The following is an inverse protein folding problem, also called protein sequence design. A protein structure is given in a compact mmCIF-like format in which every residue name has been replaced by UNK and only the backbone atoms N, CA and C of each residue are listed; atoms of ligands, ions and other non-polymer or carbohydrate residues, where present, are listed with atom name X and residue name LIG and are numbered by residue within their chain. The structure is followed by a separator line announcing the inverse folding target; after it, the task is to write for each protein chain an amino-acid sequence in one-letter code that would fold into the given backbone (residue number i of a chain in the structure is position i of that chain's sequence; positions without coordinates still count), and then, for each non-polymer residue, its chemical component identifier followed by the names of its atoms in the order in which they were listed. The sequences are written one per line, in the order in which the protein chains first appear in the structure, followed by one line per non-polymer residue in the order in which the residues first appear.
data_IF_780986657353
#
_entry.id   IF_780986657353
#
_cell.length_a   1.000
_cell.length_b   1.000
_cell.length_c   1.000
_cell.angle_alpha   90.00
_cell.angle_beta   90.00
_cell.angle_gamma   90.00
#
_symmetry.space_group_name_H-M   'P 1'
#
loop_
_entity.id
_entity.type
_entity.pdbx_description
1 polymer ?
#
# COMPACT_ATOMS: atom_id res chain seq x y z
N UNK A 1 -21.31 -28.51 -10.85
CA UNK A 1 -22.50 -28.82 -11.87
C UNK A 1 -21.90 -27.86 -12.86
N UNK A 2 -21.20 -27.97 -13.82
CA UNK A 2 -21.22 -28.10 -15.00
C UNK A 2 -21.68 -27.86 -15.70
N UNK A 3 -21.52 -26.92 -16.88
CA UNK A 3 -22.70 -26.86 -18.30
C UNK A 3 -21.77 -26.41 -19.16
N UNK A 4 -20.75 -27.04 -19.76
CA UNK A 4 -20.66 -26.83 -21.62
C UNK A 4 -20.93 -27.70 -22.50
N UNK A 5 -20.83 -26.98 -23.61
CA UNK A 5 -21.28 -27.32 -24.95
C UNK A 5 -22.55 -26.32 -24.90
N UNK A 6 -21.44 -25.91 -26.61
CA UNK A 6 -22.11 -26.05 -28.01
C UNK A 6 -21.67 -25.44 -28.75
N UNK A 7 -20.60 -26.04 -29.75
CA UNK A 7 -20.18 -25.47 -31.36
C UNK A 7 -21.25 -25.87 -32.19
N UNK A 8 -21.88 -25.06 -33.26
CA UNK A 8 -22.03 -25.70 -34.72
C UNK A 8 -21.61 -25.13 -35.92
N UNK A 9 -21.62 -25.35 -36.20
CA UNK A 9 -20.84 -24.47 -37.81
C UNK A 9 -22.30 -24.27 -38.62
N UNK A 10 -22.43 -23.30 -39.52
CA UNK A 10 -22.92 -23.08 -41.09
C UNK A 10 -22.08 -21.89 -41.41
N UNK A 11 -22.08 -22.39 -42.65
CA UNK A 11 -20.86 -21.77 -43.68
C UNK A 11 -21.48 -20.45 -44.60
N UNK A 12 -20.90 -18.79 -44.77
CA UNK A 12 -20.70 -18.78 -45.81
C UNK A 12 -22.42 -18.22 -47.07
N UNK A 13 -22.24 -16.85 -47.15
CA UNK A 13 -20.86 -16.47 -47.92
C UNK A 13 -20.59 -15.03 -47.63
N UNK A 14 -19.74 -14.35 -48.41
CA UNK A 14 -18.60 -12.79 -48.85
C UNK A 14 -20.08 -11.99 -49.54
N UNK A 15 -19.89 -10.81 -48.19
CA UNK A 15 -20.55 -9.43 -49.28
C UNK A 15 -19.00 -8.39 -48.56
N UNK A 16 -18.42 -7.66 -49.02
CA UNK A 16 -17.12 -7.23 -49.33
C UNK A 16 -17.55 -5.76 -49.39
N UNK A 17 -17.91 -5.06 -48.30
CA UNK A 17 -18.32 -3.50 -47.98
C UNK A 17 -17.00 -2.86 -47.39
N UNK A 18 -16.27 -2.55 -47.93
CA UNK A 18 -15.22 -1.77 -46.95
C UNK A 18 -16.13 -0.61 -46.85
N UNK A 19 -16.33 -0.06 -45.56
CA UNK A 19 -16.70 0.86 -44.81
C UNK A 19 -15.23 1.28 -43.78
N UNK A 20 -14.71 2.47 -44.27
CA UNK A 20 -13.96 2.91 -43.75
C UNK A 20 -14.39 3.90 -42.46
N UNK A 21 -13.98 3.27 -41.54
CA UNK A 21 -14.76 3.73 -40.47
C UNK A 21 -13.66 4.65 -39.58
N UNK A 22 -13.55 5.85 -40.39
CA UNK A 22 -11.98 6.37 -40.09
C UNK A 22 -12.49 6.37 -38.03
N UNK A 23 -11.22 5.59 -37.14
CA UNK A 23 -11.57 5.94 -35.63
C UNK A 23 -11.12 7.35 -35.75
N UNK A 24 -11.90 8.89 -35.72
CA UNK A 24 -11.48 9.83 -34.97
C UNK A 24 -11.25 9.78 -33.54
N UNK A 25 -10.37 9.18 -33.01
CA UNK A 25 -10.22 9.28 -31.44
C UNK A 25 -10.73 10.31 -30.84
N UNK A 26 -12.24 10.59 -30.53
CA UNK A 26 -13.12 11.66 -29.95
C UNK A 26 -12.31 12.03 -28.94
N UNK A 27 -10.94 12.78 -28.77
CA UNK A 27 -10.61 13.84 -27.52
C UNK A 27 -11.85 14.64 -27.20
N UNK A 28 -12.18 13.71 -26.05
CA UNK A 28 -13.55 14.42 -24.95
C UNK A 28 -12.61 15.49 -24.19
N UNK A 29 -12.75 16.81 -24.66
CA UNK A 29 -11.93 18.01 -24.26
C UNK A 29 -11.95 17.66 -22.70
N UNK A 30 -11.28 17.45 -21.92
CA UNK A 30 -10.99 17.45 -20.54
C UNK A 30 -11.41 18.84 -20.03
N UNK A 31 -12.52 18.33 -19.93
CA UNK A 31 -13.95 19.51 -19.28
C UNK A 31 -13.15 19.90 -17.75
N UNK A 32 -11.82 19.27 -16.82
CA UNK A 32 -11.47 19.89 -15.42
C UNK A 32 -11.26 21.39 -15.46
N UNK A 33 -11.50 21.94 -14.48
CA UNK A 33 -11.04 22.71 -14.04
C UNK A 33 -9.54 22.99 -14.51
N UNK A 34 -8.87 24.63 -14.96
CA UNK A 34 -7.57 24.46 -15.38
C UNK A 34 -6.79 24.39 -13.89
N UNK A 35 -5.95 23.99 -13.91
CA UNK A 35 -5.02 23.70 -12.48
C UNK A 35 -4.28 24.89 -12.13
N UNK A 36 -4.37 25.58 -10.48
CA UNK A 36 -3.64 26.45 -10.05
C UNK A 36 -2.31 26.87 -10.84
N UNK A 37 -2.51 28.04 -10.74
CA UNK A 37 -1.10 28.45 -11.68
C UNK A 37 0.10 27.77 -10.27
N UNK A 38 0.11 28.04 -8.92
CA UNK A 38 0.77 27.75 -8.08
C UNK A 38 0.93 26.34 -8.00
N UNK A 39 2.09 25.64 -8.50
CA UNK A 39 2.09 24.03 -7.82
C UNK A 39 2.02 23.61 -6.57
N UNK A 40 2.66 24.41 -5.69
CA UNK A 40 3.12 24.53 -4.03
C UNK A 40 1.49 24.35 -3.53
N UNK A 41 0.80 24.91 -3.80
CA UNK A 41 -0.54 25.37 -3.51
C UNK A 41 -1.47 24.53 -4.01
N UNK A 42 -1.55 23.57 -5.11
CA UNK A 42 -2.05 22.36 -5.58
C UNK A 42 -2.12 21.35 -4.97
N UNK A 43 -0.79 20.95 -4.30
CA UNK A 43 -0.01 20.07 -3.86
C UNK A 43 -0.38 20.05 -2.28
N UNK A 44 -0.87 21.50 -2.09
CA UNK A 44 -1.23 21.84 -0.32
C UNK A 44 -2.54 21.29 -0.06
N UNK A 45 -3.26 21.63 -1.24
CA UNK A 45 -4.95 21.97 -1.27
C UNK A 45 -4.87 20.23 -1.21
N UNK A 46 -4.64 19.45 -2.12
CA UNK A 46 -4.50 18.16 -2.29
C UNK A 46 -4.18 17.20 -1.04
N UNK A 47 -3.11 17.58 -0.48
CA UNK A 47 -2.61 16.55 0.55
C UNK A 47 -3.47 17.28 2.52
N UNK A 48 -4.16 18.67 2.23
CA UNK A 48 -5.18 18.82 2.89
C UNK A 48 -6.66 18.15 3.14
N UNK A 49 -6.98 18.36 1.69
CA UNK A 49 -8.08 17.44 1.22
C UNK A 49 -7.86 15.90 1.57
N UNK A 50 -6.71 15.59 1.51
CA UNK A 50 -6.32 13.69 1.88
C UNK A 50 -6.42 13.35 3.18
N UNK A 51 -5.93 14.46 3.90
CA UNK A 51 -5.65 14.35 5.45
C UNK A 51 -7.60 14.53 6.13
N UNK A 52 -8.12 15.33 5.18
CA UNK A 52 -9.60 15.41 6.00
C UNK A 52 -10.48 14.14 5.52
N UNK A 53 -10.32 13.80 4.38
CA UNK A 53 -11.01 12.80 3.88
C UNK A 53 -10.17 11.67 4.83
N UNK A 54 -8.44 11.26 4.98
CA UNK A 54 -8.57 9.73 5.60
C UNK A 54 -8.95 10.08 7.22
N UNK A 55 -8.92 11.45 7.63
CA UNK A 55 -9.45 11.56 9.58
C UNK A 55 -11.49 11.02 9.57
N UNK A 56 -11.92 11.13 8.13
CA UNK A 56 -13.00 10.95 8.40
C UNK A 56 -13.82 9.50 7.89
N UNK A 57 -12.62 9.02 7.37
CA UNK A 57 -12.68 7.51 6.89
C UNK A 57 -12.58 6.42 8.34
N UNK A 58 -13.80 6.29 8.69
CA UNK A 58 -13.74 5.17 9.73
C UNK A 58 -14.11 3.75 9.19
N UNK A 59 -13.64 3.45 7.65
CA UNK A 59 -14.12 1.93 7.24
C UNK A 59 -12.91 0.89 7.48
N UNK A 60 -13.90 -0.22 7.85
CA UNK A 60 -13.15 -1.59 8.69
C UNK A 60 -12.84 -2.42 7.13
N UNK A 61 -11.44 -2.39 6.54
CA UNK A 61 -11.13 -3.79 5.47
C UNK A 61 -10.82 -5.19 6.48
N UNK A 62 -10.90 -6.34 5.33
CA UNK A 62 -10.21 -7.27 4.74
C UNK A 62 -9.34 -7.29 3.97
N UNK A 63 -8.14 -7.34 4.25
CA UNK A 63 -7.28 -7.49 2.91
C UNK A 63 -6.21 -8.30 3.03
N UNK A 64 -5.37 -8.80 1.54
CA UNK A 64 -4.31 -9.44 1.84
C UNK A 64 -2.89 -8.58 1.48
N UNK A 65 -1.87 -8.79 2.89
CA UNK A 65 -0.48 -8.31 2.98
C UNK A 65 0.69 -9.17 2.33
N UNK A 66 1.18 -8.62 1.07
CA UNK A 66 2.35 -9.45 0.41
C UNK A 66 3.62 -9.04 1.38
N UNK A 67 4.62 -9.59 2.33
CA UNK A 67 5.97 -8.28 2.36
C UNK A 67 7.29 -8.96 2.28
N UNK A 68 8.15 -8.76 1.76
CA UNK A 68 9.38 -8.94 1.50
C UNK A 68 10.25 -8.08 2.08
N UNK A 69 11.23 -8.56 2.94
CA UNK A 69 12.29 -7.96 3.81
C UNK A 69 13.83 -8.71 3.71
N UNK A 70 14.87 -8.29 4.43
CA UNK A 70 16.01 -9.01 3.94
C UNK A 70 15.64 -10.16 4.85
N UNK A 71 14.67 -10.59 6.07
CA UNK A 71 14.33 -12.03 6.52
C UNK A 71 13.64 -12.91 5.73
N UNK A 72 13.19 -12.24 4.96
CA UNK A 72 12.47 -13.10 3.17
C UNK A 72 10.89 -12.45 3.51
N UNK A 73 10.10 -13.15 2.87
CA UNK A 73 8.88 -13.11 2.60
C UNK A 73 7.36 -13.76 3.70
N UNK A 74 6.59 -13.01 3.78
CA UNK A 74 5.45 -13.10 4.07
C UNK A 74 4.14 -12.78 3.78
N UNK A 75 3.71 -13.59 3.25
CA UNK A 75 2.09 -13.55 3.37
C UNK A 75 0.80 -13.59 4.31
N UNK A 76 -0.04 -12.33 4.39
CA UNK A 76 -0.95 -12.56 5.51
C UNK A 76 -2.34 -11.92 5.02
N UNK A 77 -3.18 -13.04 5.71
CA UNK A 77 -4.90 -11.85 5.78
C UNK A 77 -4.50 -11.42 6.82
N UNK A 78 -5.28 -10.33 6.49
CA UNK A 78 -5.70 -9.37 7.45
C UNK A 78 -6.63 -8.77 8.14
N UNK A 79 -7.53 -8.76 8.93
CA UNK A 79 -8.68 -7.79 9.07
C UNK A 79 -8.82 -6.78 10.32
N UNK A 80 -9.51 -5.30 9.56
CA UNK A 80 -9.06 -4.35 10.77
C UNK A 80 -10.71 -4.53 11.77
N UNK A 81 -10.72 -4.24 12.77
CA UNK A 81 -12.05 -3.97 13.88
C UNK A 81 -11.46 -3.18 14.25
N UNK A 82 -12.46 -2.93 15.14
CA UNK A 82 -13.14 -1.25 16.17
C UNK A 82 -11.94 -1.51 17.30
N UNK A 83 -11.17 -2.76 17.44
CA UNK A 83 -10.47 -3.26 18.78
C UNK A 83 -8.99 -3.18 18.32
N UNK A 84 -8.86 -2.63 17.16
CA UNK A 84 -7.65 -2.71 16.56
C UNK A 84 -7.81 -4.03 15.24
N UNK A 85 -6.15 -4.33 14.55
CA UNK A 85 -5.99 -4.95 13.65
C UNK A 85 -5.52 -6.44 14.01
N UNK A 86 -6.19 -7.50 13.51
CA UNK A 86 -5.30 -8.67 13.80
C UNK A 86 -5.10 -9.31 12.31
N UNK A 87 -4.12 -10.29 12.28
CA UNK A 87 -3.41 -10.95 10.94
C UNK A 87 -3.30 -12.19 11.23
N UNK A 88 -3.87 -12.98 10.58
CA UNK A 88 -3.03 -14.46 10.07
C UNK A 88 -2.10 -14.24 8.97
N UNK A 89 -0.45 -15.07 9.74
CA UNK A 89 0.14 -16.05 7.98
C UNK A 89 -0.07 -16.94 7.50
N UNK A 90 -0.28 -16.73 6.24
CA UNK A 90 -0.97 -17.58 5.42
C UNK A 90 0.65 -18.83 5.03
N UNK A 91 1.73 -17.27 4.21
CA UNK A 91 2.39 -17.97 3.60
C UNK A 91 4.08 -17.42 4.45
N UNK A 92 4.85 -18.23 4.36
CA UNK A 92 6.46 -17.64 4.65
C UNK A 92 7.45 -18.10 3.75
N UNK A 93 8.20 -17.30 3.10
CA UNK A 93 9.00 -17.74 1.82
C UNK A 93 8.00 -18.36 1.07
N UNK A 94 7.22 -18.20 0.92
CA UNK A 94 6.38 -18.37 -0.13
C UNK A 94 5.79 -19.81 0.05
N UNK A 95 5.67 -20.48 1.24
CA UNK A 95 5.56 -22.11 1.43
C UNK A 95 4.44 -21.86 2.79
N UNK A 96 3.42 -22.50 2.76
CA UNK A 96 2.70 -22.83 3.68
C UNK A 96 3.77 -23.06 4.97
N UNK A 97 2.87 -22.93 6.39
CA UNK A 97 3.43 -22.55 7.58
C UNK A 97 3.84 -24.07 8.14
N UNK A 98 4.75 -24.29 8.17
CA UNK A 98 5.05 -25.56 9.62
C UNK A 98 4.29 -25.84 11.09
N UNK A 99 3.72 -26.77 11.02
CA UNK A 99 3.15 -27.21 12.26
C UNK A 99 3.73 -26.06 14.20
N UNK A 100 4.77 -26.01 14.11
CA UNK A 100 5.34 -24.91 14.86
C UNK A 100 4.82 -23.50 14.53
N UNK A 101 5.43 -23.34 13.02
CA UNK A 101 5.14 -21.85 13.15
C UNK A 101 3.10 -21.58 12.90
N UNK A 102 2.64 -22.88 12.47
CA UNK A 102 1.21 -22.39 12.83
C UNK A 102 0.64 -22.01 14.26
N UNK A 103 1.18 -23.46 15.31
CA UNK A 103 1.11 -23.11 16.33
C UNK A 103 1.24 -21.51 17.22
N UNK A 104 2.70 -21.24 16.44
CA UNK A 104 3.15 -20.03 17.15
C UNK A 104 2.34 -18.76 16.44
N UNK A 105 2.15 -19.26 15.56
CA UNK A 105 1.01 -18.12 14.63
C UNK A 105 -0.16 -17.57 15.35
N UNK A 106 -0.91 -19.00 15.88
CA UNK A 106 -2.03 -18.94 16.40
C UNK A 106 -2.18 -18.47 18.15
N UNK A 107 -1.10 -18.50 18.32
CA UNK A 107 -1.08 -18.02 19.69
C UNK A 107 -1.14 -16.77 19.73
N UNK A 108 -0.05 -16.07 18.74
CA UNK A 108 0.09 -14.65 18.66
C UNK A 108 -1.43 -13.92 18.29
N UNK A 109 -2.20 -14.72 17.36
CA UNK A 109 -3.58 -14.11 17.82
C UNK A 109 -4.36 -14.87 18.71
N UNK A 110 -4.06 -15.56 19.42
CA UNK A 110 -5.19 -15.85 20.80
C UNK A 110 -4.89 -14.43 21.98
N UNK A 111 -3.20 -14.52 21.94
CA UNK A 111 -3.24 -13.53 22.87
C UNK A 111 -3.56 -12.34 22.50
N UNK A 112 -3.52 -11.79 21.48
CA UNK A 112 -4.25 -10.60 21.03
C UNK A 112 -6.28 -10.34 21.44
N UNK A 113 -6.49 -11.36 20.99
CA UNK A 113 -8.15 -11.54 21.66
C UNK A 113 -8.66 -11.69 23.17
N UNK A 114 -7.33 -12.27 24.01
CA UNK A 114 -7.40 -12.41 25.32
C UNK A 114 -6.62 -11.94 26.12
N UNK A 115 -5.74 -10.77 26.12
CA UNK A 115 -4.89 -9.91 26.43
C UNK A 115 -5.23 -8.29 26.23
N UNK A 116 -5.74 -7.51 26.96
CA UNK A 116 -6.09 -6.51 26.61
C UNK A 116 -5.42 -5.25 26.95
N UNK A 117 -4.00 -5.70 27.27
CA UNK A 117 -2.81 -4.64 27.70
C UNK A 117 -2.11 -5.07 26.78
N UNK A 118 -1.48 -6.20 26.00
CA UNK A 118 -1.06 -6.41 24.93
C UNK A 118 -1.37 -5.64 23.42
N UNK A 119 -3.03 -5.47 23.98
CA UNK A 119 -3.99 -4.60 22.32
C UNK A 119 -3.49 -3.40 22.42
N UNK A 120 -3.51 -2.97 23.88
CA UNK A 120 -3.45 -1.45 24.30
C UNK A 120 -1.72 -1.56 23.91
N UNK A 121 -0.72 -2.19 24.37
CA UNK A 121 0.37 -1.64 23.76
C UNK A 121 0.73 -1.51 22.14
N UNK A 122 0.27 -2.39 21.38
CA UNK A 122 0.22 -2.45 20.08
C UNK A 122 -0.06 -1.59 19.53
N UNK A 123 -1.90 -0.82 20.00
CA UNK A 123 -2.37 0.22 19.65
C UNK A 123 -2.27 1.52 19.58
N UNK A 124 -1.08 1.39 20.99
CA UNK A 124 0.00 2.61 21.03
C UNK A 124 1.24 2.69 19.91
N UNK A 125 1.15 1.36 19.96
CA UNK A 125 2.31 2.01 18.91
C UNK A 125 2.15 2.12 17.61
N UNK A 126 1.09 1.44 16.99
CA UNK A 126 0.02 1.46 15.59
C UNK A 126 0.36 3.05 15.63
N UNK A 127 -0.72 4.20 16.50
CA UNK A 127 -1.03 5.25 17.09
C UNK A 127 0.37 6.31 16.72
N UNK A 128 1.14 5.52 17.52
CA UNK A 128 2.72 7.12 17.43
C UNK A 128 3.51 6.84 16.36
N UNK A 129 3.22 5.40 15.37
CA UNK A 129 3.73 5.48 14.07
C UNK A 129 2.72 6.03 12.97
N UNK A 130 1.46 5.97 13.10
CA UNK A 130 0.43 6.57 12.57
C UNK A 130 0.65 8.20 12.32
N UNK A 131 0.89 8.93 13.57
CA UNK A 131 1.17 10.30 14.21
C UNK A 131 2.23 10.72 13.60
N UNK A 132 2.98 10.27 13.65
CA UNK A 132 4.67 10.50 13.00
C UNK A 132 4.55 10.47 11.19
N UNK A 133 3.54 8.99 10.43
CA UNK A 133 3.17 9.31 8.91
C UNK A 133 2.88 10.56 8.41
N UNK A 134 1.35 10.86 9.80
CA UNK A 134 0.75 11.78 9.56
C UNK A 134 1.43 13.38 9.26
N UNK A 135 2.34 13.42 10.37
CA UNK A 135 3.30 14.29 10.43
C UNK A 135 4.45 14.90 9.40
N UNK A 136 5.05 14.02 8.89
CA UNK A 136 5.87 13.66 7.53
C UNK A 136 4.80 14.04 6.58
N UNK A 137 3.62 13.71 6.21
CA UNK A 137 2.65 13.79 5.15
C UNK A 137 2.20 15.54 5.50
N UNK A 138 1.99 15.90 6.43
CA UNK A 138 1.89 17.47 6.41
C UNK A 138 2.83 18.38 6.35
N UNK A 139 4.06 18.23 6.54
CA UNK A 139 5.31 18.86 6.05
C UNK A 139 5.77 18.61 4.60
N UNK A 140 5.27 17.65 3.57
CA UNK A 140 5.67 17.64 2.29
C UNK A 140 5.07 18.96 1.37
N UNK A 141 4.54 19.60 1.08
CA UNK A 141 3.77 21.20 1.18
C UNK A 141 5.09 22.17 1.38
N UNK A 142 5.09 22.47 2.35
CA UNK A 142 6.37 23.44 2.98
C UNK A 142 7.85 22.86 2.88
N UNK A 143 8.10 21.56 2.56
CA UNK A 143 9.73 20.90 2.51
C UNK A 143 9.68 20.80 1.13
N UNK A 144 9.11 20.98 0.47
CA UNK A 144 9.36 20.73 -1.10
C UNK A 144 9.14 22.07 -1.92
N UNK A 145 9.51 22.27 -2.66
CA UNK A 145 9.10 23.08 -4.15
C UNK A 145 8.54 22.59 -5.47
N UNK A 146 7.87 22.57 -6.29
CA UNK A 146 6.36 21.18 -6.60
C UNK A 146 6.61 22.22 -7.86
N UNK A 147 6.70 21.72 -9.47
CA UNK A 147 6.61 21.98 -10.69
C UNK A 147 5.95 20.95 -11.32
N UNK A 148 5.11 21.52 -12.24
CA UNK A 148 4.33 20.25 -12.86
C UNK A 148 5.07 19.84 -14.07
N UNK A 149 4.91 18.81 -14.43
CA UNK A 149 5.78 17.85 -14.94
C UNK A 149 4.72 17.14 -16.62
N UNK A 150 2.70 17.84 -16.15
CA UNK A 150 2.21 16.93 -17.26
C UNK A 150 0.76 16.17 -16.54
N UNK A 151 0.02 16.25 -17.20
CA UNK A 151 -1.13 15.34 -17.21
C UNK A 151 -1.14 14.20 -17.96
N UNK A 152 -1.75 13.19 -17.23
CA UNK A 152 -1.75 11.79 -18.31
C UNK A 152 -2.93 10.99 -17.16
N UNK A 153 -4.06 10.37 -18.07
CA UNK A 153 -4.67 9.49 -17.47
C UNK A 153 -5.90 9.88 -15.87
N UNK A 154 -5.84 11.31 -16.01
CA UNK A 154 -6.86 11.92 -14.77
C UNK A 154 -5.62 12.11 -13.54
N UNK A 155 -4.08 11.78 -14.08
CA UNK A 155 -3.40 12.32 -12.99
C UNK A 155 -2.43 13.40 -13.38
N UNK A 156 -2.42 14.18 -12.54
CA UNK A 156 -1.20 15.53 -12.46
C UNK A 156 0.28 14.90 -11.50
N UNK A 157 1.42 14.77 -13.05
CA UNK A 157 2.49 14.57 -12.66
C UNK A 157 3.13 15.89 -12.03
N UNK A 158 4.04 16.01 -10.74
CA UNK A 158 4.23 17.07 -10.40
C UNK A 158 5.95 16.13 -9.43
N UNK A 159 6.69 17.13 -10.60
CA UNK A 159 8.79 16.91 -9.71
C UNK A 159 8.46 17.74 -8.42
N UNK A 160 9.31 17.20 -7.32
CA UNK A 160 9.57 18.00 -6.27
C UNK A 160 11.15 18.21 -5.77
N UNK A 161 11.62 18.91 -4.88
CA UNK A 161 12.93 19.17 -5.09
C UNK A 161 12.94 19.98 -3.83
N UNK A 162 13.86 19.66 -2.62
CA UNK A 162 14.23 20.49 -1.19
C UNK A 162 13.74 21.77 -1.64
N UNK A 163 13.03 22.19 -0.36
CA UNK A 163 12.63 23.99 -0.69
C UNK A 163 13.83 24.60 0.04
N UNK A 164 14.90 25.62 -0.32
CA UNK A 164 16.00 25.91 0.56
C UNK A 164 15.58 26.79 1.97
N UNK A 165 14.21 27.24 2.05
CA UNK A 165 13.80 27.85 3.06
C UNK A 165 13.24 26.95 4.02
N UNK A 166 12.97 25.92 4.08
CA UNK A 166 12.30 24.46 5.09
C UNK A 166 13.00 24.43 6.10
N UNK A 167 12.78 24.74 7.14
CA UNK A 167 13.78 24.42 8.70
C UNK A 167 13.13 23.60 9.06
N UNK A 168 13.66 21.90 9.29
CA UNK A 168 13.44 20.70 9.76
C UNK A 168 12.77 20.73 11.09
N UNK A 169 11.48 20.52 11.56
CA UNK A 169 11.06 21.18 13.03
C UNK A 169 11.56 19.48 13.95
N UNK A 170 11.68 18.58 13.76
CA UNK A 170 12.04 17.16 14.04
C UNK A 170 13.31 16.56 13.07
N UNK A 171 14.65 15.87 13.87
CA UNK A 171 15.28 14.96 12.70
C UNK A 171 14.93 14.25 12.23
N UNK A 172 13.83 13.47 12.07
CA UNK A 172 13.13 12.59 11.03
C UNK A 172 12.92 13.44 9.55
N UNK A 173 12.74 14.75 9.97
CA UNK A 173 12.05 15.57 8.46
C UNK A 173 13.19 16.43 8.26
N UNK A 174 14.47 16.16 8.60
CA UNK A 174 15.93 16.44 7.99
C UNK A 174 15.87 15.75 6.77
N UNK A 175 15.66 14.61 6.57
CA UNK A 175 15.38 13.75 5.76
C UNK A 175 15.29 14.43 4.27
N UNK A 176 13.76 15.45 4.14
CA UNK A 176 13.47 15.88 3.32
C UNK A 176 14.57 17.13 2.58
N UNK A 177 15.56 17.58 3.08
CA UNK A 177 16.40 18.01 2.58
C UNK A 177 17.26 17.46 1.31
N UNK A 178 17.95 16.41 1.64
CA UNK A 178 18.25 15.23 0.72
C UNK A 178 17.31 14.37 -0.43
N UNK A 179 16.34 15.08 -0.40
CA UNK A 179 15.03 14.03 -1.18
C UNK A 179 14.53 14.49 -2.34
N UNK A 180 14.37 14.44 -3.36
CA UNK A 180 13.84 14.54 -4.64
C UNK A 180 13.19 13.57 -5.47
N UNK A 181 12.45 14.23 -6.02
CA UNK A 181 11.12 12.74 -6.57
C UNK A 181 10.13 13.45 -7.27
N UNK A 182 9.22 12.56 -7.49
CA UNK A 182 7.77 12.51 -8.37
C UNK A 182 6.63 12.17 -7.43
N UNK A 183 5.64 13.16 -7.50
CA UNK A 183 4.17 12.93 -7.12
C UNK A 183 3.69 12.90 -7.91
N UNK A 184 1.91 12.36 -7.83
CA UNK A 184 1.01 11.86 -9.04
C UNK A 184 -0.21 11.88 -7.94
N UNK A 185 -1.55 12.88 -8.02
CA UNK A 185 -2.03 13.28 -7.85
C UNK A 185 -3.31 13.10 -8.55
N UNK A 186 -4.27 11.75 -8.09
CA UNK A 186 -5.64 12.46 -8.99
C UNK A 186 -6.18 13.57 -8.62
N UNK A 187 -6.66 13.91 -10.10
CA UNK A 187 -7.08 15.34 -10.42
C UNK A 187 -8.51 15.17 -9.96
N UNK A 188 -9.71 14.57 -10.25
CA UNK A 188 -11.03 14.38 -9.83
C UNK A 188 -10.95 13.80 -8.00
N UNK A 189 -10.46 13.27 -7.36
CA UNK A 189 -10.50 12.80 -5.90
C UNK A 189 -9.30 13.31 -5.38
N UNK A 190 -8.75 14.75 -6.05
CA UNK A 190 -7.76 15.28 -5.25
C UNK A 190 -6.94 14.29 -4.06
N UNK A 191 -6.03 13.57 -4.41
CA UNK A 191 -5.79 12.43 -3.78
C UNK A 191 -4.45 11.77 -4.18
N UNK A 192 -3.18 12.19 -3.91
CA UNK A 192 -2.44 11.40 -4.29
C UNK A 192 -2.09 9.86 -4.18
N UNK A 193 -1.95 9.47 -5.77
CA UNK A 193 -1.90 8.19 -6.09
C UNK A 193 -0.52 7.46 -6.30
N UNK A 194 0.32 8.12 -5.96
CA UNK A 194 1.89 7.50 -6.17
C UNK A 194 2.76 8.98 -5.87
N UNK A 195 3.88 8.30 -4.60
CA UNK A 195 5.14 9.30 -4.56
C UNK A 195 6.31 8.28 -4.66
N UNK A 196 7.41 8.86 -5.43
CA UNK A 196 8.40 8.32 -5.58
C UNK A 196 9.16 9.19 -5.26
N UNK A 197 10.35 8.95 -4.58
CA UNK A 197 11.82 9.67 -4.37
C UNK A 197 12.76 8.57 -3.56
N UNK A 198 13.86 9.46 -3.92
CA UNK A 198 15.22 9.20 -4.25
C UNK A 198 16.21 10.30 -3.16
N UNK A 199 17.16 9.77 -2.46
CA UNK A 199 18.21 10.68 -1.46
C UNK A 199 19.44 10.86 -2.32
N UNK A 200 19.20 12.29 -3.15
CA UNK A 200 20.52 12.75 -3.92
C UNK A 200 21.67 13.00 -3.32
N UNK A 201 21.95 12.93 -2.24
CA UNK A 201 23.39 13.11 -1.22
C UNK A 201 22.89 12.17 0.61
N UNK A 202 23.70 12.30 1.13
CA UNK A 202 23.97 11.38 2.29
C UNK A 202 23.52 12.34 3.49
N UNK A 203 22.37 11.95 4.04
CA UNK A 203 21.84 12.40 5.35
C UNK A 203 22.21 12.09 6.58
N UNK A 204 22.98 12.96 7.35
CA UNK A 204 23.11 12.74 8.20
C UNK A 204 22.41 13.03 9.96
N UNK A 205 22.85 12.34 10.55
CA UNK A 205 21.89 12.77 11.96
C UNK A 205 22.57 12.99 13.13
N UNK A 206 22.29 14.11 13.85
CA UNK A 206 23.23 14.59 15.12
C UNK A 206 24.79 14.68 14.56
N UNK A 207 24.76 15.43 14.07
CA UNK A 207 26.32 15.46 13.15
C UNK A 207 27.03 14.45 12.63
N UNK A 208 26.49 13.03 12.25
CA UNK A 208 27.30 12.11 11.86
C UNK A 208 27.27 11.15 13.47
N UNK A 209 27.23 11.55 14.15
CA UNK A 209 27.49 10.52 15.49
C UNK A 209 25.91 9.55 15.95
N UNK A 210 24.87 10.10 15.27
CA UNK A 210 23.55 9.75 15.19
C UNK A 210 23.47 8.29 14.22
N UNK A 211 23.91 8.63 13.57
CA UNK A 211 23.24 7.88 11.69
C UNK A 211 23.79 8.83 10.55
N UNK A 212 23.89 7.83 9.56
CA UNK A 212 24.28 8.53 8.40
C UNK A 212 23.09 7.56 7.49
N UNK A 213 21.97 8.15 6.48
CA UNK A 213 21.23 7.54 4.77
C UNK A 213 22.60 7.64 3.96
N UNK A 214 23.03 6.92 3.28
CA UNK A 214 23.50 6.73 2.29
C UNK A 214 22.47 7.39 0.85
N UNK A 215 23.42 8.35 0.06
CA UNK A 215 22.92 8.51 -1.28
C UNK A 215 22.20 7.34 -2.12
N UNK A 216 21.44 7.48 -3.12
CA UNK A 216 20.76 6.33 -3.86
C UNK A 216 20.04 5.87 -2.80
N UNK A 217 19.45 5.60 -1.78
CA UNK A 217 18.59 5.36 -0.89
C UNK A 217 17.00 5.86 -1.87
N UNK A 218 15.97 4.67 -2.05
CA UNK A 218 14.64 5.12 -2.77
C UNK A 218 13.66 4.67 -1.71
N UNK A 219 11.99 5.35 -2.04
CA UNK A 219 10.87 4.96 -1.38
C UNK A 219 10.14 4.93 -2.90
N UNK A 220 8.97 4.16 -2.92
CA UNK A 220 7.81 4.46 -3.37
C UNK A 220 6.66 3.85 -2.59
N UNK A 221 5.69 4.79 -2.67
CA UNK A 221 4.50 4.54 -1.96
C UNK A 221 3.27 4.89 -3.65
N UNK A 222 2.24 3.79 -3.51
CA UNK A 222 0.77 3.83 -3.94
C UNK A 222 -0.16 3.51 -3.53
N UNK A 223 -1.01 4.77 -3.52
CA UNK A 223 -2.31 3.99 -3.65
C UNK A 223 -3.49 4.18 -4.48
N UNK A 224 -4.09 3.50 -3.99
CA UNK A 224 -5.49 3.09 -5.17
C UNK A 224 -7.03 3.14 -4.55
N UNK A 225 -8.30 4.11 -5.24
CA UNK A 225 -9.45 3.70 -4.84
C UNK A 225 -9.61 1.98 -4.86
N UNK A 226 -10.20 1.64 -3.62
CA UNK A 226 -10.27 -0.08 -3.37
C UNK A 226 -12.05 -0.21 -2.72
N UNK A 227 -12.87 1.26 -2.65
CA UNK A 227 -14.70 0.86 -2.45
C UNK A 227 -14.49 2.20 -3.26
N UNK A 228 -15.98 2.87 -3.06
CA UNK A 228 -16.30 3.76 -3.67
C UNK A 228 -15.49 5.02 -3.88
N UNK A 229 -15.56 5.74 -2.39
CA UNK A 229 -14.43 6.73 -2.50
C UNK A 229 -13.55 6.55 -1.81
N UNK A 230 -12.91 5.24 -0.76
CA UNK A 230 -12.06 4.77 -0.08
C UNK A 230 -10.66 4.63 -0.74
N UNK A 231 -10.02 5.44 -0.38
CA UNK A 231 -8.23 5.06 -0.71
C UNK A 231 -7.35 4.73 0.40
N UNK A 232 -6.74 3.30 -0.27
CA UNK A 232 -5.48 2.81 0.52
C UNK A 232 -4.53 2.58 0.25
N UNK A 233 -3.35 2.35 0.56
CA UNK A 233 -1.82 2.14 0.19
C UNK A 233 -2.10 0.64 -0.43
N UNK A 234 -1.81 0.60 -1.60
CA UNK A 234 -1.95 -0.76 -1.91
C UNK A 234 -0.15 -1.48 -2.53
N UNK A 235 0.37 -0.77 -2.82
CA UNK A 235 2.12 -0.66 -2.53
C UNK A 235 3.63 0.23 -1.86
N UNK A 236 4.13 -0.64 -1.22
CA UNK A 236 5.63 0.51 -0.34
C UNK A 236 6.36 -0.88 -1.08
N UNK A 237 7.72 0.69 -1.22
CA UNK A 237 9.04 -0.22 -2.06
C UNK A 237 9.81 0.85 -1.15
N UNK A 238 10.79 0.17 0.05
CA UNK A 238 11.73 1.07 0.40
C UNK A 238 12.89 0.33 0.47
N UNK A 239 14.16 1.34 -0.60
CA UNK A 239 15.95 1.08 -0.21
C UNK A 239 16.53 1.59 0.35
N UNK A 240 17.03 1.70 1.85
CA UNK A 240 17.85 2.63 2.59
C UNK A 240 18.87 1.80 3.11
N UNK A 241 20.15 2.23 2.91
CA UNK A 241 21.54 1.77 3.37
C UNK A 241 21.74 3.02 4.47
N UNK A 242 22.83 2.95 5.17
CA UNK A 242 23.09 3.75 6.08
C UNK A 242 24.05 2.65 7.03
N UNK A 243 24.32 3.28 8.22
CA UNK A 243 24.81 4.06 9.62
C UNK A 243 23.99 4.33 10.70
N UNK A 244 23.80 3.54 11.56
CA UNK A 244 23.46 4.04 13.26
C UNK A 244 24.42 3.79 14.21
N UNK A 245 24.36 4.75 15.01
CA UNK A 245 25.56 5.04 16.28
C UNK A 245 26.34 3.48 16.47
N UNK A 246 27.47 4.34 16.31
CA UNK A 246 28.84 3.47 16.72
C UNK A 246 28.19 2.10 15.79
N UNK A 247 28.78 2.14 14.39
CA UNK A 247 28.87 0.74 13.77
C UNK A 247 27.42 -0.02 13.43
N UNK A 248 26.39 0.10 13.43
CA UNK A 248 25.35 -0.74 13.39
C UNK A 248 25.21 -0.40 11.94
N UNK A 249 24.92 -1.04 11.04
CA UNK A 249 25.00 -1.03 9.46
C UNK A 249 23.13 -1.17 9.39
N UNK A 250 22.89 0.11 8.60
CA UNK A 250 21.61 0.28 8.10
C UNK A 250 20.90 -0.26 7.02
N UNK A 251 20.54 -1.29 6.64
CA UNK A 251 20.27 -1.88 5.39
C UNK A 251 18.95 -2.02 5.61
N UNK A 252 17.92 -1.39 4.85
CA UNK A 252 16.23 -1.66 4.77
C UNK A 252 16.30 -1.90 3.26
N UNK A 253 15.71 -2.97 3.08
CA UNK A 253 14.94 -3.25 1.80
C UNK A 253 13.21 -4.08 2.53
N UNK A 254 12.70 -3.25 1.85
CA UNK A 254 10.97 -3.65 2.19
C UNK A 254 10.09 -2.89 0.93
N UNK A 255 9.47 -4.46 0.05
CA UNK A 255 8.76 -4.47 -0.78
C UNK A 255 7.43 -4.92 0.19
N UNK A 256 6.38 -4.03 0.06
CA UNK A 256 4.75 -4.64 0.66
C UNK A 256 3.96 -4.26 -0.39
N UNK A 257 3.02 -5.39 -0.77
CA UNK A 257 1.77 -5.23 -1.77
C UNK A 257 0.66 -5.45 -0.58
N UNK A 258 -0.64 -4.64 -0.92
CA UNK A 258 -1.69 -4.99 -0.59
C UNK A 258 -2.69 -4.89 -1.25
N UNK A 259 -3.55 -6.06 -0.79
CA UNK A 259 -4.48 -6.46 -2.31
C UNK A 259 -5.94 -7.02 -1.31
N UNK A 260 -6.91 -7.35 -2.66
CA UNK A 260 -8.26 -8.14 -2.44
C UNK A 260 -9.33 -7.62 -0.64
N UNK A 261 -9.35 -5.89 -1.38
CA UNK A 261 -10.01 -5.72 0.00
C UNK A 261 -11.23 -5.68 0.22
N UNK A 262 -11.80 -6.34 1.09
CA UNK A 262 -13.57 -5.94 1.24
C UNK A 262 -14.05 -5.45 2.88
N UNK A 263 -15.04 -4.90 2.19
CA UNK A 263 -15.19 -4.14 3.75
C UNK A 263 -15.78 -5.14 4.42
N UNK A 264 -15.58 -4.99 5.96
CA UNK A 264 -16.51 -5.65 6.81
C UNK A 264 -17.08 -4.67 7.80
N UNK A 265 -17.87 -5.11 8.59
CA UNK A 265 -18.38 -4.71 9.26
C UNK A 265 -17.63 -3.33 10.33
N UNK A 266 -18.12 -2.24 10.86
CA UNK A 266 -17.31 -1.17 11.23
C UNK A 266 -18.00 -1.65 12.82
N UNK A 267 -18.31 -2.55 13.32
CA UNK A 267 -18.66 -2.86 15.09
C UNK A 267 -17.80 -4.27 15.38
N UNK A 268 -17.12 -4.81 14.11
CA UNK A 268 -16.57 -6.29 13.91
C UNK A 268 -15.47 -5.95 14.99
N UNK A 269 -15.23 -6.98 15.90
CA UNK A 269 -14.63 -7.28 17.14
C UNK A 269 -13.53 -7.93 16.42
N UNK A 270 -12.23 -7.55 17.46
CA UNK A 270 -11.09 -8.48 17.58
C UNK A 270 -11.42 -9.93 17.60
N UNK A 271 -12.18 -10.39 18.50
CA UNK A 271 -12.70 -12.07 18.83
C UNK A 271 -13.43 -12.15 17.69
N UNK A 272 -14.50 -11.53 17.21
CA UNK A 272 -14.85 -12.32 16.05
C UNK A 272 -13.91 -12.57 14.58
N UNK A 273 -13.61 -11.44 14.37
CA UNK A 273 -12.27 -11.33 13.44
C UNK A 273 -11.30 -12.64 13.42
N UNK A 274 -11.33 -12.87 14.31
CA UNK A 274 -10.10 -14.18 14.99
C UNK A 274 -10.96 -15.10 14.29
N UNK A 275 -12.27 -15.41 14.24
CA UNK A 275 -13.10 -16.82 14.46
C UNK A 275 -13.54 -16.86 13.17
N UNK A 276 -13.19 -15.26 12.20
CA UNK A 276 -13.62 -15.54 10.75
C UNK A 276 -11.93 -15.80 9.68
N UNK A 277 -10.91 -15.61 10.79
CA UNK A 277 -9.83 -15.93 9.46
C UNK A 277 -9.24 -17.51 10.40
N UNK A 278 -9.60 -17.77 10.93
CA UNK A 278 -9.69 -19.51 11.81
C UNK A 278 -10.76 -20.33 10.43
N UNK A 279 -11.74 -20.11 10.41
CA UNK A 279 -12.93 -20.33 9.19
C UNK A 279 -11.93 -20.75 8.08
N UNK A 280 -11.22 -19.15 7.53
CA UNK A 280 -10.50 -19.32 6.23
C UNK A 280 -9.46 -20.35 6.10
N UNK A 281 -8.84 -20.74 7.21
CA UNK A 281 -8.09 -21.90 6.99
C UNK A 281 -8.79 -23.19 6.95
N UNK A 282 -9.79 -22.94 7.52
CA UNK A 282 -10.87 -24.64 7.21
C UNK A 282 -11.04 -25.14 5.78
N UNK A 283 -11.08 -24.16 5.09
CA UNK A 283 -11.57 -23.92 3.60
C UNK A 283 -10.10 -24.01 2.93
N UNK A 284 -9.32 -23.58 3.06
CA UNK A 284 -8.07 -23.65 2.42
C UNK A 284 -7.54 -25.33 2.92
N UNK A 285 -7.78 -25.71 3.94
CA UNK A 285 -7.27 -27.22 4.55
C UNK A 285 -7.79 -28.39 3.62
N UNK A 286 -9.55 -28.34 3.69
CA UNK A 286 -9.78 -28.76 3.20
C UNK A 286 -9.88 -29.39 1.13
N UNK A 287 -9.58 -28.19 0.87
CA UNK A 287 -9.32 -28.03 -0.77
C UNK A 287 -8.09 -28.85 -0.60
N UNK A 288 -6.96 -28.50 -0.14
CA UNK A 288 -6.02 -29.56 -0.09
C UNK A 288 -5.78 -30.90 -0.02
N UNK A 289 -6.27 -31.20 1.62
CA UNK A 289 -6.61 -32.41 1.65
C UNK A 289 -7.41 -33.38 0.08
N UNK A 290 -8.62 -32.53 0.09
CA UNK A 290 -9.26 -32.82 -1.18
C UNK A 290 -8.63 -33.26 -2.39
N UNK A 291 -7.46 -32.53 -2.83
CA UNK A 291 -6.41 -32.45 -3.61
C UNK A 291 -5.83 -33.85 -4.06
N UNK A 292 -5.04 -34.58 -2.93
CA UNK A 292 -4.41 -35.65 -2.99
C UNK A 292 -4.85 -37.28 -3.01
N UNK A 293 -6.51 -36.95 -2.82
CA UNK A 293 -6.84 -38.76 -3.04
C UNK A 293 -7.34 -38.86 -4.88
N UNK A 294 -6.48 -39.50 -5.41
CA UNK A 294 -7.06 -40.87 -6.32
C UNK A 294 -6.16 -40.16 -7.43
N UNK A 295 -4.47 -41.07 -7.36
CA UNK A 295 -4.27 -41.67 -8.67
C UNK A 295 -4.64 -43.36 -8.80
N UNK A 296 -5.82 -43.28 -9.48
CA UNK A 296 -5.71 -45.14 -9.79
C UNK A 296 -4.33 -45.49 -10.52
N UNK A 297 -4.31 -46.95 -9.72
CA UNK A 297 -3.09 -47.57 -10.52
C UNK A 297 -3.86 -48.28 -11.31
N UNK A 298 -2.74 -48.15 -12.95
CA UNK A 298 -2.86 -48.75 -13.86
C UNK A 298 -2.63 -50.66 -13.72
N UNK A 299 -3.39 -51.56 -13.58
CA UNK A 299 -3.33 -52.67 -14.42
C UNK A 299 -3.00 -52.76 -15.43
#
# INVERSE_FOLDING_TARGET
MSYFNSLRHVAFPLLVVCLCIALHGQNTPDTSPPLPKDANQFVKDAIKHQLEADAADHTHWRYHIHREDEKGSQDRDVIDTKDGQIARTLLINGKPLTPEQRSADELRMKKLVEDPEERAKRDKRAKEDEEKGIQMFKAIPDAFVFKYEGAENGQIRLSFFPNPRYNAPTRELQVFRSLSGMIWIDRAALRMSRLDGSLFEDVTFGWGLLGRLNKGGTFSVRQSRVGDDHWEIVALDVKMAGHAVIFKTINVRQMQRISGFHRVSDTLTISEAYQLLEKGDAIVSAENEGGMAKTPGKK
#
